data_IF_074573235129
#
_entry.id   IF_074573235129
#
_cell.length_a   1.000
_cell.length_b   1.000
_cell.length_c   1.000
_cell.angle_alpha   90.00
_cell.angle_beta   90.00
_cell.angle_gamma   90.00
#
_symmetry.space_group_name_H-M   'P 1'
#
loop_
_entity.id
_entity.type
_entity.pdbx_description
1 polymer ?
#
# COMPACT_ATOMS: atom_id res chain seq x y z
N UNK A 1 10.70 6.34 17.09
CA UNK A 1 9.98 7.03 16.36
C UNK A 1 9.25 6.00 15.33
N UNK A 2 7.99 5.86 14.56
CA UNK A 2 7.41 5.14 13.82
C UNK A 2 7.02 6.58 12.12
N UNK A 3 7.04 6.20 11.09
CA UNK A 3 6.67 6.64 9.94
C UNK A 3 5.17 5.97 9.08
N UNK A 4 4.21 6.84 9.11
CA UNK A 4 3.14 6.30 8.56
C UNK A 4 3.10 6.99 7.22
N UNK A 5 2.59 5.94 5.97
CA UNK A 5 2.48 6.50 4.54
C UNK A 5 1.81 6.08 3.73
N UNK A 6 0.91 5.10 3.97
CA UNK A 6 0.07 4.09 3.48
C UNK A 6 -1.54 5.04 4.41
N UNK A 7 -1.37 5.93 4.08
CA UNK A 7 -2.53 7.14 4.37
C UNK A 7 -2.74 8.44 4.48
N UNK A 8 -2.42 9.33 5.72
CA UNK A 8 -2.01 10.38 6.25
C UNK A 8 -0.75 10.05 6.87
N UNK A 9 0.34 11.45 6.01
CA UNK A 9 1.38 11.20 6.54
C UNK A 9 1.55 11.27 7.97
N UNK A 10 2.29 10.90 8.97
CA UNK A 10 2.06 10.73 10.24
C UNK A 10 3.98 10.47 10.73
N UNK A 11 4.59 10.94 11.43
CA UNK A 11 5.73 10.66 12.90
C UNK A 11 5.35 10.40 13.19
N UNK A 12 5.31 9.53 14.18
CA UNK A 12 5.23 9.14 15.52
C UNK A 12 5.93 9.00 16.82
N UNK A 13 6.11 9.74 17.35
CA UNK A 13 7.24 9.68 18.72
C UNK A 13 6.87 8.13 19.34
N UNK A 14 8.11 7.45 20.26
CA UNK A 14 7.59 6.41 20.41
C UNK A 14 6.65 6.95 21.40
N UNK A 15 6.12 7.79 22.20
CA UNK A 15 5.09 7.97 23.06
C UNK A 15 4.17 7.96 22.37
N UNK A 16 3.44 7.93 20.99
CA UNK A 16 2.48 8.42 20.41
C UNK A 16 2.29 9.69 20.15
N UNK A 17 2.69 10.70 20.01
CA UNK A 17 2.66 12.03 19.70
C UNK A 17 2.99 12.65 18.24
N UNK A 18 2.22 12.61 17.52
CA UNK A 18 2.08 12.84 16.18
C UNK A 18 2.54 14.20 15.98
N UNK A 19 3.68 13.86 15.25
CA UNK A 19 4.53 15.10 14.73
C UNK A 19 3.96 15.43 12.92
N UNK A 20 3.78 16.58 13.14
CA UNK A 20 3.24 17.48 11.28
C UNK A 20 4.46 18.14 10.71
N UNK A 21 4.78 17.67 9.53
CA UNK A 21 5.81 18.73 9.11
C UNK A 21 5.45 19.58 8.49
N UNK A 22 5.84 20.73 9.21
CA UNK A 22 4.70 22.46 8.89
C UNK A 22 5.01 22.72 7.64
N UNK A 23 5.66 22.12 6.83
CA UNK A 23 5.14 22.43 5.14
C UNK A 23 4.56 21.49 4.43
N UNK A 24 4.06 21.50 3.28
CA UNK A 24 4.10 20.12 2.49
C UNK A 24 5.51 19.69 1.50
N UNK A 25 5.84 20.90 1.32
CA UNK A 25 7.42 20.20 0.37
C UNK A 25 8.26 19.31 1.62
N UNK A 26 8.44 19.68 2.96
CA UNK A 26 8.97 18.97 3.85
C UNK A 26 8.38 17.81 3.97
N UNK A 27 6.78 17.58 4.21
CA UNK A 27 6.41 16.56 3.92
C UNK A 27 6.82 15.55 2.57
N UNK A 28 7.09 16.23 1.55
CA UNK A 28 7.09 15.17 0.03
C UNK A 28 8.58 14.98 0.38
N UNK A 29 9.42 15.62 0.81
CA UNK A 29 11.05 15.82 0.52
C UNK A 29 10.99 14.36 2.01
N UNK A 30 10.46 14.13 3.16
CA UNK A 30 10.44 13.12 3.78
C UNK A 30 9.96 11.90 3.66
N UNK A 31 8.85 11.80 2.61
CA UNK A 31 8.28 10.67 2.58
C UNK A 31 9.21 10.03 1.25
N UNK A 32 9.54 10.81 -0.19
CA UNK A 32 10.71 10.24 -1.18
C UNK A 32 12.36 9.46 -0.59
N UNK A 33 12.64 10.36 1.02
CA UNK A 33 13.82 9.69 1.41
C UNK A 33 13.52 8.58 2.45
N UNK A 34 11.92 8.54 2.63
CA UNK A 34 11.47 7.22 3.68
C UNK A 34 10.95 5.93 2.34
N UNK A 35 10.03 6.26 1.42
CA UNK A 35 10.20 5.21 0.45
C UNK A 35 11.73 4.95 -0.10
N UNK A 36 12.18 5.22 -0.15
CA UNK A 36 14.06 5.02 0.10
C UNK A 36 14.96 4.86 1.32
N UNK A 37 14.16 4.40 2.20
CA UNK A 37 15.03 4.24 3.70
C UNK A 37 15.99 3.77 3.26
N UNK A 38 17.24 4.08 3.84
CA UNK A 38 18.37 3.41 4.31
C UNK A 38 19.16 3.69 2.78
N UNK A 39 18.56 3.74 1.69
CA UNK A 39 19.40 4.09 0.39
C UNK A 39 19.94 6.04 0.10
N UNK A 40 20.44 5.57 -1.06
CA UNK A 40 21.13 7.07 -1.10
C UNK A 40 19.92 7.73 -2.36
N UNK A 41 19.87 9.08 -1.94
CA UNK A 41 19.35 10.06 -2.42
C UNK A 41 19.91 10.97 -3.51
N UNK A 42 20.13 10.90 -4.45
CA UNK A 42 20.94 11.97 -5.02
C UNK A 42 19.76 13.61 -4.71
N UNK A 43 20.31 14.57 -4.87
CA UNK A 43 19.63 15.87 -4.50
C UNK A 43 19.08 16.18 -5.55
N UNK A 44 19.89 15.79 -7.06
CA UNK A 44 18.75 15.71 -8.03
C UNK A 44 17.69 15.53 -8.20
N UNK A 45 17.45 14.76 -7.79
CA UNK A 45 16.60 13.51 -7.54
C UNK A 45 15.47 13.71 -6.59
N UNK A 46 15.57 14.83 -5.39
CA UNK A 46 14.82 15.79 -4.37
C UNK A 46 14.71 16.90 -5.17
N UNK A 47 15.12 17.81 -6.05
CA UNK A 47 14.82 18.85 -6.85
C UNK A 47 13.76 18.36 -7.64
N UNK A 48 13.55 17.36 -8.60
CA UNK A 48 12.83 16.85 -9.42
C UNK A 48 11.66 16.66 -8.61
N UNK A 49 11.50 15.54 -7.67
CA UNK A 49 10.10 15.44 -7.13
C UNK A 49 9.82 16.80 -6.57
N UNK A 50 10.40 17.54 -5.70
CA UNK A 50 9.81 19.34 -5.55
C UNK A 50 9.29 20.03 -6.19
N UNK A 51 10.08 20.12 -7.55
CA UNK A 51 9.87 21.26 -8.65
C UNK A 51 9.37 20.89 -9.49
N UNK A 52 9.74 19.47 -10.18
CA UNK A 52 9.62 19.09 -11.42
C UNK A 52 10.37 20.27 -12.37
N UNK A 53 9.65 20.28 -13.43
CA UNK A 53 9.90 21.17 -14.48
C UNK A 53 10.16 22.44 -14.41
N UNK A 54 10.48 22.58 -13.03
CA UNK A 54 10.11 24.19 -12.68
C UNK A 54 11.24 24.73 -11.67
N UNK A 55 12.28 24.15 -11.23
CA UNK A 55 12.87 24.61 -10.33
C UNK A 55 13.32 26.06 -10.38
N UNK A 56 13.69 26.36 -8.89
CA UNK A 56 14.10 28.11 -8.97
C UNK A 56 15.26 28.05 -9.31
N UNK A 57 16.23 29.33 -9.34
CA UNK A 57 17.42 29.37 -8.78
C UNK A 57 17.93 29.10 -7.99
N UNK A 58 17.33 29.19 -6.85
CA UNK A 58 18.02 28.59 -5.95
C UNK A 58 17.53 27.58 -4.77
N UNK A 59 16.81 26.30 -6.12
CA UNK A 59 16.68 25.05 -5.16
C UNK A 59 17.63 24.54 -4.48
N UNK A 60 19.19 24.85 -4.69
CA UNK A 60 19.96 23.94 -4.28
C UNK A 60 19.56 24.59 -2.42
N UNK A 61 19.81 25.98 -2.42
CA UNK A 61 19.69 26.59 -0.73
C UNK A 61 18.10 26.20 -0.45
N UNK A 62 17.02 26.54 -1.14
CA UNK A 62 15.77 25.85 -0.55
C UNK A 62 15.66 24.70 -0.14
N UNK A 63 16.38 23.49 -0.65
CA UNK A 63 16.38 22.16 -0.15
C UNK A 63 17.10 22.03 1.01
N UNK A 64 18.55 22.76 1.27
CA UNK A 64 18.80 22.39 2.53
C UNK A 64 17.99 23.34 3.60
N UNK A 65 17.38 23.97 3.30
CA UNK A 65 16.48 25.02 4.44
C UNK A 65 15.13 23.63 4.57
N UNK A 66 14.80 22.99 3.48
CA UNK A 66 13.73 22.28 4.19
C UNK A 66 14.14 20.69 4.58
N UNK A 67 15.78 20.73 4.65
CA UNK A 67 15.88 19.50 5.33
C UNK A 67 16.69 19.57 6.28
N UNK A 68 16.68 21.31 6.77
CA UNK A 68 16.75 21.66 8.26
C UNK A 68 15.92 21.28 8.54
N UNK A 69 14.65 21.97 8.36
CA UNK A 69 13.04 21.67 9.00
C UNK A 69 13.34 20.38 8.83
N UNK A 70 13.21 19.76 7.95
CA UNK A 70 13.00 18.24 8.52
C UNK A 70 13.71 17.52 9.93
N UNK A 71 15.22 18.18 9.81
CA UNK A 71 15.73 17.39 11.27
C UNK A 71 15.62 18.32 12.16
N UNK A 72 15.07 19.65 12.28
CA UNK A 72 14.11 19.97 13.69
C UNK A 72 12.98 19.30 14.26
N UNK A 73 12.44 18.92 12.84
CA UNK A 73 11.03 17.71 13.40
C UNK A 73 11.66 16.41 13.93
N UNK A 74 12.56 15.77 13.08
CA UNK A 74 12.52 14.60 13.79
C UNK A 74 13.58 14.42 15.35
N UNK A 75 14.50 15.76 15.60
CA UNK A 75 15.13 16.44 16.49
C UNK A 75 13.63 16.35 17.84
N UNK A 76 12.83 17.12 17.96
CA UNK A 76 11.47 17.29 18.46
C UNK A 76 11.18 16.02 18.70
N UNK A 77 11.12 14.92 18.17
CA UNK A 77 10.64 13.67 18.58
C UNK A 77 11.36 12.55 19.22
N UNK A 78 12.52 13.08 19.14
CA UNK A 78 13.75 12.17 20.11
C UNK A 78 14.30 12.79 21.52
N UNK A 79 14.07 14.11 21.34
CA UNK A 79 13.51 14.44 22.70
C UNK A 79 12.59 14.13 23.64
N UNK A 80 11.41 13.69 23.24
CA UNK A 80 10.52 12.85 23.91
C UNK A 80 10.93 12.02 24.50
N UNK A 81 11.90 11.24 24.53
CA UNK A 81 12.49 9.61 24.87
C UNK A 81 13.28 9.79 26.73
N UNK A 82 13.08 11.03 26.96
CA UNK A 82 13.98 11.35 28.53
C UNK A 82 15.53 11.12 28.14
N UNK A 83 16.48 10.86 26.99
CA UNK A 83 17.35 11.10 26.50
C UNK A 83 17.96 12.28 26.87
N UNK A 84 19.05 12.67 27.63
CA UNK A 84 19.40 13.78 27.86
C UNK A 84 20.47 15.07 26.77
N UNK A 85 20.56 13.88 25.46
CA UNK A 85 21.14 14.00 24.62
C UNK A 85 20.13 13.78 23.13
N UNK A 86 19.19 14.64 22.60
CA UNK A 86 19.25 14.08 21.10
C UNK A 86 20.20 13.26 20.25
N UNK A 87 19.86 12.39 19.80
CA UNK A 87 20.75 11.29 19.15
C UNK A 87 21.49 12.16 17.91
N UNK A 88 21.96 11.14 17.12
CA UNK A 88 22.27 11.54 15.67
C UNK A 88 20.90 11.40 15.19
N UNK A 89 20.85 12.98 14.01
CA UNK A 89 19.35 12.77 13.44
C UNK A 89 19.87 11.68 12.14
N UNK A 90 18.41 10.95 12.31
CA UNK A 90 18.28 9.93 11.19
C UNK A 90 18.33 10.28 9.74
N UNK A 91 18.42 12.00 9.33
CA UNK A 91 18.79 12.66 8.28
C UNK A 91 20.29 12.89 7.86
N UNK A 92 20.82 11.74 7.39
CA UNK A 92 22.31 12.20 6.88
C UNK A 92 22.38 12.64 5.74
N UNK A 93 23.77 13.46 5.56
CA UNK A 93 24.00 14.44 4.30
C UNK A 93 25.34 13.68 4.04
N UNK A 94 25.24 12.97 2.64
CA UNK A 94 26.31 12.53 2.09
C UNK A 94 26.81 13.48 1.12
N UNK A 95 27.65 13.41 0.37
CA UNK A 95 27.89 13.79 -0.79
C UNK A 95 27.66 14.10 -1.91
N UNK A 96 26.64 14.68 -2.52
CA UNK A 96 26.02 15.16 -3.74
C UNK A 96 24.07 14.50 -3.28
N UNK A 97 24.26 14.38 -2.02
CA UNK A 97 22.74 13.90 -1.67
C UNK A 97 22.57 13.57 -0.07
N UNK A 98 21.46 12.66 0.45
CA UNK A 98 21.25 12.78 1.22
C UNK A 98 20.43 11.01 1.65
N UNK A 99 20.83 10.11 3.11
CA UNK A 99 19.94 9.08 3.37
C UNK A 99 19.56 9.35 4.60
N UNK A 100 18.32 9.10 4.87
CA UNK A 100 16.83 8.35 5.50
C UNK A 100 17.88 7.00 6.48
N UNK A 101 18.36 7.28 7.77
CA UNK A 101 18.80 6.20 8.54
C UNK A 101 18.06 5.76 9.65
N UNK A 102 17.05 4.65 9.52
CA UNK A 102 15.38 4.46 10.11
C UNK A 102 15.87 2.38 9.80
N UNK A 103 14.95 2.19 11.16
CA UNK A 103 14.95 0.72 11.27
C UNK A 103 13.61 0.80 9.71
N UNK A 104 13.59 -0.25 9.05
CA UNK A 104 12.35 -0.49 8.40
C UNK A 104 11.23 -0.89 9.05
N UNK A 105 11.32 -1.62 9.99
CA UNK A 105 10.09 -1.88 10.63
C UNK A 105 9.34 -0.19 11.38
N UNK A 106 10.31 0.38 11.53
CA UNK A 106 9.69 1.86 11.81
C UNK A 106 8.85 2.30 10.86
N UNK A 107 8.64 1.89 9.59
CA UNK A 107 8.32 3.04 7.91
C UNK A 107 7.24 1.85 7.49
N UNK A 108 6.00 2.35 7.71
CA UNK A 108 5.20 0.69 7.57
C UNK A 108 5.20 0.71 5.77
N UNK A 109 5.42 1.55 5.06
CA UNK A 109 5.71 0.96 3.97
C UNK A 109 6.78 -0.07 3.62
N UNK A 110 8.09 -0.13 4.42
CA UNK A 110 8.98 -0.81 4.50
C UNK A 110 8.48 -2.87 5.16
N UNK A 111 7.85 -2.23 6.17
CA UNK A 111 7.11 -3.86 6.85
C UNK A 111 6.31 -3.99 6.41
N UNK A 112 5.45 -3.18 5.26
CA UNK A 112 4.77 -3.87 4.08
C UNK A 112 5.04 -4.59 3.28
N UNK A 113 5.99 -4.78 2.18
CA UNK A 113 7.00 -5.13 1.64
C UNK A 113 7.49 -6.44 2.08
N UNK A 114 8.20 -6.29 3.36
CA UNK A 114 8.64 -7.27 4.18
C UNK A 114 7.62 -8.52 4.75
N UNK A 115 6.24 -7.85 5.14
CA UNK A 115 4.70 -8.42 4.89
C UNK A 115 4.66 -9.58 4.12
N UNK A 116 4.18 -8.80 2.78
CA UNK A 116 4.11 -9.48 1.81
C UNK A 116 5.15 -10.30 1.37
N UNK A 117 6.09 -10.35 1.19
CA UNK A 117 7.31 -10.98 0.99
C UNK A 117 7.37 -12.27 1.93
N UNK A 118 7.08 -12.25 2.89
CA UNK A 118 6.72 -13.28 4.07
C UNK A 118 5.50 -14.18 3.68
N UNK A 119 4.73 -13.48 3.45
CA UNK A 119 3.57 -13.95 3.34
C UNK A 119 3.52 -14.90 2.01
N UNK A 120 3.84 -14.80 0.50
CA UNK A 120 4.59 -15.27 -0.19
C UNK A 120 5.30 -16.49 -0.23
N UNK A 121 6.29 -16.21 0.89
CA UNK A 121 7.08 -17.14 1.20
C UNK A 121 6.45 -18.03 1.91
N UNK A 122 5.85 -18.48 2.79
CA UNK A 122 4.86 -19.31 3.54
C UNK A 122 3.46 -19.77 2.28
N UNK A 123 3.17 -19.16 1.31
CA UNK A 123 1.95 -19.93 0.47
C UNK A 123 3.53 -21.19 0.01
N UNK A 124 4.48 -20.46 -0.11
CA UNK A 124 5.48 -21.12 -1.57
C UNK A 124 5.90 -22.90 -0.76
N UNK A 125 6.02 -22.39 0.86
CA UNK A 125 6.03 -23.55 1.97
C UNK A 125 4.50 -24.40 2.18
N UNK A 126 3.63 -23.95 1.47
CA UNK A 126 2.05 -24.74 1.78
C UNK A 126 1.45 -24.68 3.40
N UNK A 127 2.00 -23.10 3.85
CA UNK A 127 2.04 -22.81 5.16
C UNK A 127 0.59 -21.74 5.16
N UNK A 128 -0.28 -22.13 4.67
CA UNK A 128 -1.38 -21.17 4.48
C UNK A 128 -2.38 -20.45 5.41
N UNK A 129 -2.05 -21.24 7.03
CA UNK A 129 -2.81 -20.07 8.06
C UNK A 129 -1.97 -19.13 7.84
N UNK A 130 -0.35 -19.36 8.22
CA UNK A 130 0.76 -18.53 8.78
C UNK A 130 0.78 -17.32 7.36
N UNK A 131 0.48 -17.52 6.25
CA UNK A 131 0.37 -16.61 4.70
C UNK A 131 -0.83 -15.88 5.17
N UNK A 132 -2.11 -16.28 5.60
CA UNK A 132 -3.06 -15.71 5.92
C UNK A 132 -2.97 -14.59 7.06
N UNK A 133 -2.40 -14.88 8.27
CA UNK A 133 -2.33 -13.80 9.37
C UNK A 133 -0.76 -13.15 8.95
N UNK A 134 -0.30 -13.02 8.41
CA UNK A 134 0.98 -12.36 8.06
C UNK A 134 0.17 -11.33 6.89
N UNK A 135 -0.21 -11.75 6.04
CA UNK A 135 -0.80 -10.59 4.64
C UNK A 135 -1.92 -10.07 5.39
N UNK A 136 -2.63 -10.38 6.73
CA UNK A 136 -4.11 -9.75 7.57
C UNK A 136 -2.89 -8.23 8.19
N UNK A 137 -2.12 -8.87 8.61
CA UNK A 137 -0.91 -7.76 9.63
C UNK A 137 -1.03 -6.89 8.17
N UNK A 138 -0.33 -7.08 7.32
CA UNK A 138 0.15 -6.64 5.87
C UNK A 138 -1.22 -5.16 5.67
N UNK A 139 -1.97 -5.75 5.42
CA UNK A 139 -2.99 -4.90 4.85
C UNK A 139 -3.80 -3.98 5.91
N UNK A 140 -3.70 -4.58 7.05
CA UNK A 140 -4.06 -3.85 7.88
C UNK A 140 -3.10 -2.58 8.43
N UNK A 141 -1.54 -2.35 7.56
CA UNK A 141 -1.27 -1.10 7.45
C UNK A 141 -1.68 -0.10 7.45
N UNK A 142 -2.82 -0.57 5.90
CA UNK A 142 -3.14 0.29 4.93
C UNK A 142 -4.74 1.07 5.55
N UNK A 143 -4.21 2.51 5.87
CA UNK A 143 -5.42 3.15 6.25
C UNK A 143 -5.85 4.76 5.70
N UNK A 144 -5.81 4.03 4.24
CA UNK A 144 -6.19 4.91 2.35
C UNK A 144 -5.39 4.90 1.73
N UNK A 145 -5.66 5.47 0.75
CA UNK A 145 -4.45 5.44 -0.37
C UNK A 145 -3.18 5.84 -0.07
N UNK A 146 -1.93 5.46 -0.49
CA UNK A 146 -0.85 6.06 -0.19
C UNK A 146 -0.20 7.08 -0.60
N UNK A 147 0.46 7.52 0.32
CA UNK A 147 0.77 9.17 0.13
C UNK A 147 -0.13 10.25 0.23
N UNK A 148 -1.68 9.81 0.23
CA UNK A 148 -2.71 10.73 0.27
C UNK A 148 -2.59 12.09 0.52
N UNK A 149 -2.00 12.70 1.65
CA UNK A 149 -2.04 13.94 2.20
C UNK A 149 -0.66 14.49 1.64
N UNK A 150 -0.16 13.82 0.85
CA UNK A 150 0.94 14.54 0.18
C UNK A 150 1.04 14.97 -1.71
N UNK A 151 1.26 16.28 -1.43
CA UNK A 151 1.57 16.40 -3.14
C UNK A 151 2.96 15.48 -3.79
N UNK A 152 2.26 14.73 -4.85
CA UNK A 152 3.03 13.41 -5.50
C UNK A 152 3.65 14.43 -6.35
N UNK A 153 5.72 14.70 -6.73
CA UNK A 153 5.67 14.93 -8.15
C UNK A 153 5.86 12.84 -9.01
N UNK A 154 6.13 13.52 -9.87
CA UNK A 154 6.89 12.29 -10.93
C UNK A 154 7.53 10.85 -9.94
N UNK A 155 8.49 11.41 -8.94
CA UNK A 155 9.23 10.02 -8.24
C UNK A 155 8.44 9.34 -7.74
N UNK A 156 7.95 10.46 -6.40
CA UNK A 156 6.95 9.78 -5.88
C UNK A 156 5.27 9.05 -6.32
N UNK A 157 5.15 9.58 -7.43
CA UNK A 157 4.18 9.44 -8.36
C UNK A 157 4.36 7.73 -8.75
N UNK A 158 5.27 7.46 -9.34
CA UNK A 158 5.66 6.25 -9.58
C UNK A 158 6.27 5.01 -8.38
N UNK A 159 6.70 5.23 -7.44
CA UNK A 159 6.44 4.72 -6.15
C UNK A 159 5.36 4.74 -5.43
N UNK A 160 4.48 5.63 -5.95
CA UNK A 160 2.91 5.23 -5.40
C UNK A 160 2.05 4.17 -6.19
N UNK A 161 2.12 4.17 -7.63
CA UNK A 161 1.56 3.05 -8.79
C UNK A 161 2.11 1.66 -8.11
N UNK A 162 3.21 1.34 -8.06
CA UNK A 162 3.57 0.43 -7.52
C UNK A 162 3.33 -0.24 -5.92
N UNK A 163 3.10 0.58 -5.01
CA UNK A 163 2.52 0.36 -3.46
C UNK A 163 1.10 -0.03 -3.66
N UNK A 164 0.51 0.32 -4.79
CA UNK A 164 -1.15 0.16 -5.01
C UNK A 164 -0.88 -1.48 -5.83
N UNK A 165 0.08 -1.76 -6.62
CA UNK A 165 -0.03 -3.03 -7.29
C UNK A 165 0.45 -4.01 -6.10
N UNK A 166 1.37 -4.05 -5.18
CA UNK A 166 1.67 -4.38 -3.99
C UNK A 166 0.49 -4.65 -3.59
N UNK A 167 0.20 -3.76 -2.88
CA UNK A 167 -1.52 -4.04 -2.11
C UNK A 167 -2.62 -5.47 -2.89
N UNK A 168 -2.63 -4.60 -4.23
CA UNK A 168 -3.39 -5.96 -5.01
C UNK A 168 -3.03 -6.94 -5.25
N UNK A 169 -1.68 -7.40 -5.01
CA UNK A 169 -0.59 -8.87 -4.82
C UNK A 169 -1.10 -9.13 -3.45
N UNK A 170 -0.74 -7.87 -2.90
CA UNK A 170 -1.17 -9.36 -1.26
C UNK A 170 -2.54 -9.53 -1.00
N UNK A 171 -3.53 -8.91 -1.22
CA UNK A 171 -5.08 -9.03 -1.21
C UNK A 171 -5.23 -10.75 -2.02
N UNK A 172 -4.38 -10.61 -3.31
CA UNK A 172 -4.09 -12.09 -4.44
C UNK A 172 -4.06 -13.29 -3.14
N UNK A 173 -2.55 -13.09 -2.79
CA UNK A 173 -1.94 -14.00 -2.34
C UNK A 173 -2.61 -14.41 -0.79
N UNK A 174 -3.38 -12.78 -0.38
CA UNK A 174 -4.31 -13.69 0.59
C UNK A 174 -5.50 -14.60 0.53
N UNK A 175 -5.90 -14.59 -0.54
CA UNK A 175 -7.45 -14.77 -1.30
C UNK A 175 -6.86 -16.35 -1.46
N UNK A 176 -5.62 -16.48 -2.12
CA UNK A 176 -5.29 -17.63 -2.41
C UNK A 176 -5.12 -18.45 -1.31
N UNK A 177 -4.48 -17.81 -0.28
CA UNK A 177 -4.37 -19.07 0.88
C UNK A 177 -5.78 -19.32 1.52
N UNK A 178 -6.62 -18.35 1.91
CA UNK A 178 -7.99 -18.53 1.97
C UNK A 178 -8.65 -19.87 1.32
N UNK A 179 -8.60 -19.77 -0.12
CA UNK A 179 -9.37 -20.91 -1.03
C UNK A 179 -8.27 -21.75 -0.72
N UNK A 180 -7.15 -22.34 -0.68
CA UNK A 180 -6.26 -23.86 -0.20
C UNK A 180 -6.73 -23.49 1.40
N UNK A 181 -7.07 -23.13 2.52
CA UNK A 181 -7.88 -23.19 3.79
C UNK A 181 -9.26 -23.47 3.33
N UNK A 182 -9.81 -23.78 2.33
CA UNK A 182 -11.42 -24.15 2.23
C UNK A 182 -12.11 -22.80 2.88
N UNK A 183 -11.61 -21.63 3.38
CA UNK A 183 -12.55 -20.39 3.68
C UNK A 183 -12.94 -19.26 2.68
N UNK A 184 -12.68 -19.75 1.48
CA UNK A 184 -13.46 -18.25 0.49
C UNK A 184 -14.73 -17.90 1.02
N UNK A 185 -16.04 -18.32 1.61
CA UNK A 185 -16.85 -18.25 2.23
C UNK A 185 -17.07 -17.38 3.04
N UNK A 186 -16.01 -16.85 4.27
CA UNK A 186 -15.83 -15.98 5.22
C UNK A 186 -15.25 -14.80 4.36
N UNK A 187 -14.78 -14.79 3.77
CA UNK A 187 -14.29 -13.93 2.77
C UNK A 187 -15.13 -12.74 2.21
N UNK A 188 -16.77 -13.20 2.23
CA UNK A 188 -17.92 -12.63 1.28
C UNK A 188 -18.67 -11.03 1.62
N UNK A 189 -17.92 -10.49 2.61
CA UNK A 189 -17.98 -9.02 3.33
C UNK A 189 -16.34 -8.18 2.90
N UNK A 190 -15.29 -8.76 2.79
CA UNK A 190 -14.21 -8.49 2.20
C UNK A 190 -14.25 -8.07 0.92
N UNK A 191 -14.71 -8.99 -0.11
CA UNK A 191 -14.62 -8.90 -1.25
C UNK A 191 -15.50 -8.41 -1.96
N UNK A 192 -17.04 -7.97 -1.65
CA UNK A 192 -17.81 -6.75 -1.55
C UNK A 192 -16.89 -6.12 -1.76
N UNK A 193 -16.52 -5.01 -0.13
CA UNK A 193 -15.85 -3.80 -0.33
C UNK A 193 -14.20 -3.86 -1.61
N UNK A 194 -13.82 -4.64 -1.62
CA UNK A 194 -12.56 -5.11 -2.84
C UNK A 194 -13.82 -4.67 -4.15
N UNK A 195 -14.44 -5.22 -4.94
CA UNK A 195 -15.00 -5.19 -6.00
C UNK A 195 -15.36 -3.52 -5.84
N UNK A 196 -16.17 -2.78 -5.01
CA UNK A 196 -16.52 -1.78 -4.98
C UNK A 196 -15.10 -0.67 -5.39
N UNK A 197 -14.22 -1.10 -4.74
CA UNK A 197 -12.66 -0.52 -4.50
C UNK A 197 -11.61 -0.28 -6.04
N UNK A 198 -12.09 -1.79 -6.19
CA UNK A 198 -11.67 -2.06 -7.97
C UNK A 198 -12.81 -2.90 -8.63
N UNK A 199 -13.21 -2.06 -9.21
CA UNK A 199 -14.47 -2.33 -9.62
C UNK A 199 -13.86 -2.82 -11.63
N UNK A 200 -13.02 -2.59 -11.82
CA UNK A 200 -12.11 -3.32 -12.89
C UNK A 200 -11.30 -4.42 -12.61
N UNK A 201 -11.12 -4.45 -11.74
CA UNK A 201 -10.46 -5.68 -11.16
C UNK A 201 -11.27 -7.09 -11.28
N UNK A 202 -10.99 -7.71 -12.46
CA UNK A 202 -11.54 -8.73 -12.88
C UNK A 202 -11.64 -10.24 -11.55
N UNK A 203 -10.40 -10.55 -11.20
CA UNK A 203 -10.35 -11.36 -10.68
C UNK A 203 -10.85 -11.41 -9.12
N UNK A 204 -11.04 -10.00 -8.62
CA UNK A 204 -11.66 -9.96 -7.37
C UNK A 204 -13.26 -10.16 -7.65
N UNK A 205 -13.70 -9.67 -8.87
CA UNK A 205 -15.14 -10.68 -8.81
C UNK A 205 -15.20 -11.80 -9.33
N UNK A 206 -14.77 -12.70 -9.66
CA UNK A 206 -14.60 -13.75 -9.98
C UNK A 206 -14.07 -14.51 -8.69
N UNK A 207 -13.56 -13.87 -8.00
CA UNK A 207 -13.25 -14.79 -6.21
C UNK A 207 -14.60 -14.49 -5.79
N UNK A 208 -15.20 -13.04 -6.09
CA UNK A 208 -16.78 -13.02 -5.11
C UNK A 208 -17.27 -13.84 -5.85
N UNK A 209 -17.59 -14.03 -6.88
CA UNK A 209 -18.82 -14.80 -7.53
C UNK A 209 -19.05 -16.28 -7.12
N UNK A 210 -17.07 -17.21 -6.95
CA UNK A 210 -17.21 -18.13 -6.72
C UNK A 210 -17.07 -18.05 -5.31
N UNK A 211 -17.77 -17.67 -4.11
CA UNK A 211 -17.41 -17.58 -2.83
C UNK A 211 -18.98 -17.60 -2.48
N UNK A 212 -19.66 -16.82 -2.83
CA UNK A 212 -20.90 -16.47 -3.28
C UNK A 212 -21.76 -17.78 -3.39
N UNK A 213 -21.31 -18.65 -4.54
CA UNK A 213 -22.15 -19.51 -5.16
C UNK A 213 -21.67 -20.83 -4.22
N UNK A 214 -20.56 -20.80 -3.90
CA UNK A 214 -20.12 -21.93 -2.62
C UNK A 214 -21.06 -21.76 -1.13
N UNK A 215 -21.39 -20.86 -1.28
CA UNK A 215 -21.93 -20.46 0.36
C UNK A 215 -23.82 -20.43 -0.02
N UNK A 216 -24.11 -21.57 -1.37
CA UNK A 216 -25.32 -21.22 -1.65
C UNK A 216 -26.17 -20.43 -1.99
N UNK A 217 -25.52 -19.24 -2.17
CA UNK A 217 -26.09 -17.62 -2.18
C UNK A 217 -26.32 -17.34 -4.12
N UNK A 218 -26.76 -18.31 -4.61
CA UNK A 218 -26.85 -18.12 -5.95
C UNK A 218 -27.36 -17.06 -7.09
N UNK A 219 -28.33 -16.34 -6.16
CA UNK A 219 -28.76 -14.95 -6.58
C UNK A 219 -28.07 -13.45 -6.81
N UNK A 220 -27.12 -14.09 -5.74
CA UNK A 220 -26.66 -12.66 -5.65
C UNK A 220 -25.03 -13.24 -6.34
N UNK A 221 -24.93 -14.28 -6.49
CA UNK A 221 -23.52 -14.94 -7.65
C UNK A 221 -24.02 -14.25 -8.85
N UNK A 222 -25.22 -14.49 -9.31
CA UNK A 222 -26.06 -13.78 -10.47
C UNK A 222 -25.93 -12.37 -10.87
N UNK A 223 -26.05 -11.87 -9.49
CA UNK A 223 -25.97 -10.51 -9.06
C UNK A 223 -24.58 -10.04 -9.41
N UNK A 224 -23.95 -10.27 -9.02
CA UNK A 224 -22.47 -9.90 -8.68
C UNK A 224 -21.72 -10.43 -10.11
N UNK A 225 -21.89 -11.71 -10.80
CA UNK A 225 -21.77 -11.65 -12.80
C UNK A 225 -22.02 -10.50 -13.51
N UNK A 226 -22.98 -9.89 -12.97
CA UNK A 226 -24.13 -9.48 -14.07
C UNK A 226 -23.19 -7.95 -13.87
N UNK A 227 -23.15 -7.52 -12.55
CA UNK A 227 -22.72 -6.13 -12.57
C UNK A 227 -21.05 -5.59 -13.23
N UNK A 228 -20.26 -7.23 -12.37
CA UNK A 228 -19.11 -7.01 -13.71
C UNK A 228 -19.02 -6.51 -15.49
N UNK A 229 -20.05 -7.55 -15.63
CA UNK A 229 -20.57 -7.52 -17.15
C UNK A 229 -20.54 -6.36 -17.85
N UNK A 230 -21.49 -5.40 -17.06
CA UNK A 230 -21.96 -4.32 -16.93
C UNK A 230 -20.76 -3.13 -17.17
N UNK A 231 -19.82 -3.25 -16.02
CA UNK A 231 -19.01 -2.41 -15.71
C UNK A 231 -17.93 -2.24 -16.90
N UNK A 232 -17.54 -3.23 -17.21
CA UNK A 232 -16.09 -3.73 -18.12
C UNK A 232 -16.69 -3.19 -19.34
N UNK A 233 -18.43 -3.46 -20.32
CA UNK A 233 -18.96 -2.65 -20.96
C UNK A 233 -18.82 -1.56 -21.02
N UNK A 234 -19.07 -1.26 -20.18
CA UNK A 234 -19.44 0.54 -20.09
C UNK A 234 -17.83 1.40 -19.85
N UNK A 235 -16.88 1.25 -19.10
CA UNK A 235 -16.02 1.37 -18.75
C UNK A 235 -14.78 1.17 -19.69
N UNK A 236 -14.76 -0.03 -20.35
CA UNK A 236 -13.28 -0.24 -20.94
C UNK A 236 -14.31 -0.75 -22.46
N UNK A 237 -15.20 -1.49 -22.99
CA UNK A 237 -15.97 -1.83 -24.30
C UNK A 237 -15.75 -3.36 -24.15
N UNK A 238 -15.11 -3.59 -23.05
CA UNK A 238 -14.75 -4.81 -23.02
C UNK A 238 -15.33 -6.38 -22.78
N UNK A 239 -15.62 -7.48 -22.90
CA UNK A 239 -16.80 -8.61 -22.74
C UNK A 239 -15.98 -9.68 -21.68
N UNK A 240 -16.26 -9.67 -20.93
CA UNK A 240 -16.05 -10.59 -19.35
C UNK A 240 -14.41 -12.17 -19.95
N UNK A 241 -13.76 -12.27 -18.97
CA UNK A 241 -12.63 -13.12 -19.51
C UNK A 241 -13.29 -14.67 -19.39
N UNK A 242 -12.62 -15.41 -20.17
CA UNK A 242 -13.45 -16.72 -20.22
C UNK A 242 -13.15 -17.64 -19.10
N UNK A 243 -12.39 -17.16 -17.30
CA UNK A 243 -13.03 -17.75 -16.14
C UNK A 243 -13.99 -16.86 -15.75
N UNK A 244 -14.56 -16.04 -15.75
CA UNK A 244 -16.05 -15.68 -15.31
C UNK A 244 -17.03 -15.99 -15.97
N UNK A 245 -16.69 -15.95 -17.39
CA UNK A 245 -17.85 -16.98 -18.32
C UNK A 245 -17.68 -18.13 -17.60
N UNK A 246 -17.30 -18.95 -17.79
CA UNK A 246 -17.43 -20.31 -16.58
C UNK A 246 -17.79 -20.61 -15.48
N UNK A 247 -17.03 -19.86 -14.56
CA UNK A 247 -18.46 -19.45 -13.33
C UNK A 247 -19.76 -19.28 -13.07
N UNK A 248 -20.33 -18.84 -14.59
CA UNK A 248 -21.46 -18.45 -14.80
C UNK A 248 -22.25 -19.74 -15.13
N UNK A 249 -21.54 -20.71 -16.23
CA UNK A 249 -22.08 -21.47 -16.85
C UNK A 249 -22.00 -22.49 -15.56
N UNK A 250 -21.17 -22.67 -14.60
CA UNK A 250 -21.32 -23.73 -13.56
C UNK A 250 -22.65 -23.13 -12.66
N UNK A 251 -22.77 -22.36 -12.19
CA UNK A 251 -23.93 -21.53 -11.81
C UNK A 251 -25.16 -21.45 -12.34
N UNK A 252 -25.10 -21.65 -13.46
CA UNK A 252 -26.48 -21.96 -14.40
C UNK A 252 -26.78 -23.52 -14.47
N UNK A 253 -25.86 -24.55 -14.16
CA UNK A 253 -25.85 -26.25 -14.13
C UNK A 253 -27.15 -26.66 -13.49
N UNK A 254 -27.64 -27.34 -13.55
CA UNK A 254 -28.72 -27.95 -12.34
C UNK A 254 -28.05 -28.48 -11.46
N UNK A 255 -28.21 -28.67 -9.85
CA UNK A 255 -27.32 -28.89 -8.63
C UNK A 255 -27.57 -31.08 -9.55
N UNK A 256 -26.35 -31.83 -9.32
CA UNK A 256 -26.08 -32.75 -9.09
C UNK A 256 -27.02 -33.35 -8.18
N UNK A 257 -28.03 -33.94 -7.84
CA UNK A 257 -28.66 -34.52 -6.74
C UNK A 257 -27.44 -35.63 -6.37
N UNK A 258 -26.99 -35.38 -4.85
CA UNK A 258 -26.20 -36.43 -4.27
C UNK A 258 -26.62 -38.02 -3.53
#
# INVERSE_FOLDING_TARGET
>A
MRYELMGPFRVLTDHGRVLLPGTPKVSQLLALLLMRANEFVPREMLIQELWQQNPPRSALNTLQTYVHHARRLLAEGDRGTGARQAGPSPLVTQPGGYVMRVDEASVDIKLFEQLVARGEFELRMGNSEEAVDVLTRALALWHGSALFSIRTGDVLAGHVVRLEELRIRAFELRIGAMKDLGRLRAMVPELRALVEEYPLNECFHGVLISALHQAGRRPEALHAYQKVRQVLRDELGLELSPWIRRLHEEMLAPAVPT
#
